data_IF_348434324639
#
_entry.id   IF_348434324639
#
_cell.length_a   1.000
_cell.length_b   1.000
_cell.length_c   1.000
_cell.angle_alpha   90.00
_cell.angle_beta   90.00
_cell.angle_gamma   90.00
#
_symmetry.space_group_name_H-M   'P 1'
#
loop_
_entity.id
_entity.type
_entity.pdbx_description
1 polymer ?
#
# COMPACT_ATOMS: atom_id res chain seq x y z
N UNK A 1 -1.86 0.85 48.73
CA UNK A 1 -1.49 0.27 47.54
C UNK A 1 -1.94 -0.50 46.65
N UNK A 2 -2.37 -1.42 47.07
CA UNK A 2 -3.42 -1.93 45.62
C UNK A 2 -4.13 -1.37 45.12
N UNK A 3 -4.74 -0.35 45.56
CA UNK A 3 -6.34 0.88 44.98
C UNK A 3 -5.06 1.60 43.51
N UNK A 4 -4.23 1.82 44.23
CA UNK A 4 -3.85 2.97 43.72
C UNK A 4 -2.36 2.08 42.31
N UNK A 5 -2.61 1.03 42.80
CA UNK A 5 -2.11 0.23 41.44
C UNK A 5 -2.84 -0.13 40.54
N UNK A 6 -4.19 -0.44 41.24
CA UNK A 6 -5.45 -1.22 39.88
C UNK A 6 -5.40 0.07 39.12
N UNK A 7 -5.72 1.69 40.03
CA UNK A 7 -6.28 2.89 39.33
C UNK A 7 -4.60 3.47 38.06
N UNK A 8 -3.63 2.89 38.20
CA UNK A 8 -2.60 3.08 37.61
C UNK A 8 -2.90 2.22 36.55
N UNK A 9 -3.04 0.86 36.60
CA UNK A 9 -3.42 -0.14 35.08
C UNK A 9 -4.85 0.35 34.61
N UNK A 10 -5.47 0.69 35.20
CA UNK A 10 -6.77 1.45 34.74
C UNK A 10 -6.43 3.09 33.60
N UNK A 11 -5.99 3.35 34.28
CA UNK A 11 -5.09 4.97 33.05
C UNK A 11 -4.20 4.16 32.34
N UNK A 12 -3.87 3.28 32.25
CA UNK A 12 -2.61 3.16 30.81
C UNK A 12 -4.16 2.16 29.94
N UNK A 13 -4.73 1.54 30.58
CA UNK A 13 -5.71 0.39 29.28
C UNK A 13 -6.71 2.10 28.94
N UNK A 14 -7.10 2.59 29.30
CA UNK A 14 -7.71 4.11 28.78
C UNK A 14 -6.82 4.65 27.99
N UNK A 15 -5.60 4.75 27.85
CA UNK A 15 -4.76 5.49 27.42
C UNK A 15 -4.61 4.34 25.91
N UNK A 16 -4.03 3.29 26.03
CA UNK A 16 -3.89 2.51 25.45
C UNK A 16 -5.12 2.31 24.57
N UNK A 17 -6.73 2.50 24.72
CA UNK A 17 -7.85 2.22 23.84
C UNK A 17 -8.03 3.96 23.47
N UNK A 18 -7.47 4.88 23.93
CA UNK A 18 -7.69 5.84 23.57
C UNK A 18 -6.95 6.31 21.86
N UNK A 19 -5.64 5.96 22.09
CA UNK A 19 -4.36 5.59 21.26
C UNK A 19 -4.86 4.90 19.76
N UNK A 20 -5.37 3.63 20.41
CA UNK A 20 -6.00 2.68 18.99
C UNK A 20 -7.21 3.34 18.63
N UNK A 21 -8.05 3.54 18.85
CA UNK A 21 -9.08 4.63 18.67
C UNK A 21 -8.67 5.46 17.47
N UNK A 22 -7.68 6.35 18.18
CA UNK A 22 -7.30 7.69 17.40
C UNK A 22 -6.51 7.16 16.18
N UNK A 23 -5.94 5.99 16.06
CA UNK A 23 -5.38 5.28 14.85
C UNK A 23 -6.32 4.48 13.85
N UNK A 24 -7.29 4.03 14.50
CA UNK A 24 -8.42 3.54 13.68
C UNK A 24 -8.63 4.63 12.94
N UNK A 25 -9.67 5.95 13.24
CA UNK A 25 -9.96 6.89 13.11
C UNK A 25 -9.00 7.81 11.96
N UNK A 26 -8.54 8.34 12.50
CA UNK A 26 -7.62 9.11 12.08
C UNK A 26 -6.18 8.64 10.81
N UNK A 27 -5.84 7.80 11.76
CA UNK A 27 -4.56 7.26 11.48
C UNK A 27 -3.34 7.64 11.35
N UNK A 28 -2.22 7.12 11.84
CA UNK A 28 -0.48 8.02 11.59
C UNK A 28 -0.06 8.15 10.27
N UNK A 29 0.50 9.30 10.31
CA UNK A 29 0.81 9.75 8.33
C UNK A 29 2.58 9.62 8.52
N UNK A 30 3.34 8.88 8.04
CA UNK A 30 4.60 8.93 8.50
C UNK A 30 5.12 8.36 6.94
N UNK A 31 6.72 8.84 7.30
CA UNK A 31 7.36 8.33 6.06
C UNK A 31 8.63 7.43 6.38
N UNK A 32 8.34 7.15 7.65
CA UNK A 32 9.41 6.22 7.94
C UNK A 32 9.36 5.09 7.98
N UNK A 33 8.52 4.14 7.42
CA UNK A 33 8.49 2.96 6.92
C UNK A 33 8.73 2.93 4.90
N UNK A 34 8.58 4.00 4.45
CA UNK A 34 9.23 4.00 3.39
C UNK A 34 10.44 3.18 2.86
N UNK A 35 11.61 3.56 3.43
CA UNK A 35 13.01 2.55 2.95
C UNK A 35 12.51 1.24 3.27
N UNK A 36 11.38 0.96 3.80
CA UNK A 36 11.33 -0.92 4.23
C UNK A 36 10.68 -1.22 3.05
N UNK A 37 9.23 -0.67 3.04
CA UNK A 37 8.53 -1.11 1.87
C UNK A 37 8.95 -0.90 0.12
N UNK A 38 9.92 0.08 0.32
CA UNK A 38 10.36 -0.12 -1.02
C UNK A 38 12.01 -0.90 -1.45
N UNK A 39 12.62 -1.05 -0.44
CA UNK A 39 13.46 -2.22 -0.34
C UNK A 39 12.46 -3.91 -0.23
N UNK A 40 11.42 -4.25 0.11
CA UNK A 40 10.76 -5.09 0.04
C UNK A 40 9.79 -5.44 -1.19
N UNK A 41 9.81 -4.25 -1.64
CA UNK A 41 9.18 -4.41 -3.20
C UNK A 41 9.76 -4.49 -4.48
N UNK A 42 11.26 -3.68 -4.19
CA UNK A 42 12.15 -3.91 -5.10
C UNK A 42 13.09 -5.66 -5.03
N UNK A 43 13.54 -5.91 -3.86
CA UNK A 43 13.58 -7.88 -3.38
C UNK A 43 12.73 -8.50 -3.70
N UNK A 44 11.27 -8.24 -4.37
CA UNK A 44 10.36 -9.24 -4.82
C UNK A 44 10.51 -9.13 -5.77
N UNK A 45 10.46 -7.65 -6.66
CA UNK A 45 10.83 -7.70 -8.12
C UNK A 45 11.56 -6.10 -8.44
N UNK A 46 12.49 -7.16 -8.55
CA UNK A 46 14.07 -6.15 -9.42
C UNK A 46 13.57 -4.84 -10.61
N UNK A 47 12.54 -5.03 -10.81
CA UNK A 47 12.49 -4.08 -12.25
C UNK A 47 11.02 -3.19 -12.24
N UNK A 48 10.63 -3.31 -10.62
CA UNK A 48 9.75 -2.30 -10.23
C UNK A 48 10.58 -1.77 -8.99
N UNK A 49 9.97 -0.18 -9.23
CA UNK A 49 10.54 0.88 -8.28
C UNK A 49 9.21 1.78 -7.58
N UNK A 50 9.21 1.37 -6.82
CA UNK A 50 7.99 2.39 -6.04
C UNK A 50 8.74 3.35 -5.35
N UNK A 51 8.00 4.58 -5.08
CA UNK A 51 9.05 5.69 -4.22
C UNK A 51 7.66 6.32 -3.17
N UNK A 52 7.69 6.56 -2.17
CA UNK A 52 6.33 6.79 -1.39
C UNK A 52 7.17 8.33 -1.44
N UNK A 53 5.93 9.37 -0.86
CA UNK A 53 6.43 10.30 -0.06
C UNK A 53 5.93 10.38 1.23
N UNK A 54 4.49 9.50 1.71
CA UNK A 54 3.67 10.19 2.43
C UNK A 54 3.41 8.90 2.56
N UNK A 55 3.05 7.71 3.37
CA UNK A 55 1.75 6.69 3.84
C UNK A 55 1.57 7.01 5.17
N UNK A 56 0.13 6.99 5.24
CA UNK A 56 -1.18 6.61 5.98
C UNK A 56 -1.13 5.20 6.74
N UNK A 57 -0.57 4.70 7.92
CA UNK A 57 -1.32 3.65 8.79
C UNK A 57 -2.36 3.89 9.35
N UNK A 58 -3.33 2.76 9.27
CA UNK A 58 -4.66 2.84 10.41
C UNK A 58 -4.88 1.61 10.97
N UNK A 59 -5.48 1.39 11.78
CA UNK A 59 -5.51 0.20 12.18
C UNK A 59 -6.87 -0.25 12.01
N UNK A 60 -7.68 -1.51 11.46
CA UNK A 60 -9.15 -1.90 11.09
C UNK A 60 -8.91 -3.06 12.69
N UNK A 61 -10.07 -2.35 13.31
CA UNK A 61 -10.01 -2.96 14.80
C UNK A 61 -10.87 -4.31 14.42
N UNK A 62 -11.91 -4.09 13.68
CA UNK A 62 -12.76 -5.03 13.30
C UNK A 62 -11.85 -6.00 12.67
N UNK A 63 -11.32 -5.93 11.46
CA UNK A 63 -10.58 -7.13 10.76
C UNK A 63 -9.32 -7.43 10.96
N UNK A 64 -8.59 -6.99 12.25
CA UNK A 64 -7.49 -6.59 12.89
C UNK A 64 -6.07 -6.53 12.36
N UNK A 65 -6.12 -5.94 11.19
CA UNK A 65 -5.24 -5.70 10.44
C UNK A 65 -4.72 -4.18 10.43
N UNK A 66 -3.69 -3.88 9.53
CA UNK A 66 -3.52 -2.65 9.36
C UNK A 66 -3.74 -2.45 7.65
N UNK A 67 -4.52 -1.12 7.66
CA UNK A 67 -4.44 -0.47 6.52
C UNK A 67 -3.39 -0.02 6.19
N UNK A 68 -2.61 0.38 5.36
CA UNK A 68 -1.73 0.97 4.83
C UNK A 68 -2.20 1.96 3.76
N UNK A 69 -2.28 3.16 3.43
CA UNK A 69 -2.52 3.93 2.36
C UNK A 69 -1.35 4.94 1.94
N UNK A 70 -0.73 4.75 0.63
CA UNK A 70 -0.04 5.97 -0.07
C UNK A 70 -0.83 6.43 -1.05
N UNK A 71 -0.63 7.56 -0.97
CA UNK A 71 -1.19 9.09 -1.69
C UNK A 71 0.13 9.39 -2.90
N UNK A 72 -0.50 9.37 -4.12
CA UNK A 72 0.22 9.81 -5.33
C UNK A 72 1.99 9.05 -4.96
N UNK A 73 1.73 7.73 -5.05
CA UNK A 73 3.01 7.10 -5.39
C UNK A 73 3.88 7.03 -6.54
N UNK A 74 5.00 7.60 -6.80
CA UNK A 74 5.43 7.74 -8.21
C UNK A 74 6.25 5.84 -8.57
N UNK A 75 5.73 5.67 -9.36
CA UNK A 75 6.11 4.29 -9.72
C UNK A 75 6.91 4.36 -11.20
N UNK A 76 8.32 3.30 -11.08
CA UNK A 76 8.90 2.76 -12.58
C UNK A 76 9.12 1.81 -12.37
N UNK A 77 8.41 1.23 -13.73
CA UNK A 77 8.94 -0.10 -13.86
C UNK A 77 9.81 -0.34 -15.20
N UNK A 78 11.03 -0.74 -15.12
CA UNK A 78 12.04 -1.06 -15.49
C UNK A 78 12.13 0.44 -16.12
N UNK A 79 11.64 0.82 -17.52
CA UNK A 79 12.55 2.40 -17.70
C UNK A 79 11.05 3.57 -17.94
N UNK A 80 9.51 2.61 -17.66
CA UNK A 80 8.78 3.43 -17.85
C UNK A 80 8.63 3.83 -16.11
N UNK A 81 7.84 5.27 -16.49
CA UNK A 81 7.73 6.16 -15.54
C UNK A 81 5.59 5.77 -15.63
N UNK A 82 5.32 5.92 -14.39
CA UNK A 82 3.61 6.30 -14.29
C UNK A 82 3.82 6.41 -12.80
N UNK A 83 2.39 7.45 -13.05
CA UNK A 83 1.88 7.89 -11.77
C UNK A 83 0.31 7.02 -11.29
N UNK A 84 0.57 6.29 -9.52
CA UNK A 84 -0.81 6.12 -8.91
C UNK A 84 -1.51 7.11 -8.46
N UNK A 85 -2.16 6.87 -8.41
CA UNK A 85 -4.10 8.05 -8.09
C UNK A 85 -3.52 7.15 -6.13
N UNK A 86 -3.26 6.26 -6.14
CA UNK A 86 -3.50 5.46 -4.87
C UNK A 86 -3.09 4.01 -4.73
N UNK A 87 -2.23 3.65 -3.74
CA UNK A 87 -2.14 1.86 -3.18
C UNK A 87 -2.09 2.00 -1.78
N UNK A 88 -3.39 1.09 -1.97
CA UNK A 88 -3.70 0.53 -0.16
C UNK A 88 -3.22 -0.77 -0.18
N UNK A 89 -3.00 -0.83 1.07
CA UNK A 89 -2.49 -2.77 1.48
C UNK A 89 -2.82 -2.41 2.88
N UNK A 90 -3.93 -3.87 2.98
CA UNK A 90 -3.60 -4.67 3.97
C UNK A 90 -3.24 -5.92 4.58
N UNK A 91 -2.78 -5.93 5.95
CA UNK A 91 -1.63 -6.41 6.43
C UNK A 91 -2.14 -6.96 7.60
N UNK A 92 -2.41 -8.27 7.55
CA UNK A 92 -2.59 -8.99 9.21
C UNK A 92 -1.64 -8.74 10.13
N UNK A 93 -2.52 -8.36 11.46
CA UNK A 93 -2.10 -8.17 12.91
C UNK A 93 -0.99 -9.15 12.83
N UNK A 94 -1.76 -10.69 13.16
CA UNK A 94 -1.17 -11.62 13.39
C UNK A 94 0.19 -12.23 12.93
N UNK A 95 0.62 -11.83 11.36
CA UNK A 95 1.07 -11.88 10.88
C UNK A 95 2.71 -11.17 11.44
N UNK A 96 2.47 -10.30 12.17
CA UNK A 96 3.39 -9.14 13.17
C UNK A 96 3.82 -10.51 14.07
N UNK A 97 3.22 -11.05 15.00
CA UNK A 97 3.90 -11.78 15.77
C UNK A 97 4.61 -12.77 15.74
N UNK A 98 4.48 -13.43 14.20
CA UNK A 98 4.99 -14.31 13.59
C UNK A 98 6.38 -14.06 12.66
N UNK A 99 6.87 -12.56 13.02
CA UNK A 99 7.77 -11.67 12.22
C UNK A 99 7.74 -11.75 10.73
N UNK A 100 6.72 -12.37 10.18
CA UNK A 100 6.14 -12.35 8.81
C UNK A 100 5.34 -11.87 8.01
N UNK A 101 5.04 -10.14 8.44
CA UNK A 101 4.29 -9.58 7.77
C UNK A 101 3.72 -9.55 6.04
N UNK A 102 2.56 -10.53 6.11
CA UNK A 102 1.60 -11.06 5.26
C UNK A 102 0.70 -9.51 4.41
N UNK A 103 1.04 -9.14 3.02
CA UNK A 103 -0.07 -8.51 2.51
C UNK A 103 -1.00 -9.23 2.02
N UNK A 104 -2.46 -9.42 2.79
CA UNK A 104 -3.48 -10.33 2.23
C UNK A 104 -4.27 -10.16 1.09
N UNK A 105 -4.49 -8.42 0.82
CA UNK A 105 -5.00 -7.38 -0.21
C UNK A 105 -4.04 -6.51 -0.14
N UNK A 106 -4.37 -5.70 -1.40
CA UNK A 106 -3.69 -4.55 -2.10
C UNK A 106 -4.71 -4.06 -2.96
N UNK A 107 -4.87 -2.93 -3.02
CA UNK A 107 -5.73 -2.22 -4.19
C UNK A 107 -5.07 -1.29 -4.61
N UNK A 108 -4.83 -0.80 -5.90
CA UNK A 108 -3.90 -0.10 -6.89
C UNK A 108 -5.21 1.03 -7.40
N UNK A 109 -5.13 2.12 -7.49
CA UNK A 109 -6.01 2.73 -8.03
C UNK A 109 -4.84 3.99 -9.03
N UNK A 110 -4.89 3.61 -10.43
CA UNK A 110 -4.07 4.51 -11.12
C UNK A 110 -4.77 6.27 -11.42
N UNK A 111 -3.74 6.76 -12.01
CA UNK A 111 -3.57 7.48 -12.66
C UNK A 111 -4.32 7.82 -14.17
N UNK A 112 -4.93 8.45 -15.07
CA UNK A 112 -4.75 7.83 -15.92
C UNK A 112 -3.67 8.00 -16.76
N UNK A 113 -4.06 6.90 -17.55
CA UNK A 113 -2.67 6.49 -18.20
C UNK A 113 -2.56 6.69 -19.70
N UNK A 114 -1.59 6.96 -20.15
CA UNK A 114 -1.64 7.49 -21.96
C UNK A 114 -1.72 5.60 -22.48
N UNK A 115 -2.36 5.29 -23.47
CA UNK A 115 -2.07 3.96 -24.19
C UNK A 115 -0.88 3.40 -24.35
N UNK A 116 -0.44 5.07 -25.20
CA UNK A 116 1.18 4.78 -26.08
C UNK A 116 2.14 4.39 -24.37
N UNK A 117 2.06 4.72 -23.46
CA UNK A 117 2.68 4.33 -21.89
C UNK A 117 2.35 2.84 -21.54
N UNK A 118 1.32 1.98 -21.98
CA UNK A 118 0.86 1.01 -21.67
C UNK A 118 1.32 0.48 -22.60
N UNK A 119 1.15 0.56 -23.72
CA UNK A 119 1.97 -0.38 -24.49
C UNK A 119 3.64 -0.55 -24.21
N UNK A 120 3.98 0.24 -24.04
CA UNK A 120 5.54 -0.01 -23.13
C UNK A 120 5.42 -0.57 -22.37
N UNK A 121 4.93 -0.92 -21.23
CA UNK A 121 5.18 -1.82 -20.31
C UNK A 121 4.50 -3.03 -20.52
N UNK A 122 3.04 -2.84 -21.93
CA UNK A 122 2.74 -4.54 -22.04
C UNK A 122 4.13 -4.88 -22.95
N UNK A 123 4.92 -4.85 -23.73
CA UNK A 123 6.07 -5.46 -24.22
C UNK A 123 6.64 -6.26 -23.37
N UNK A 124 7.08 -6.30 -21.79
CA UNK A 124 7.18 -6.86 -21.19
C UNK A 124 6.32 -8.30 -20.54
N UNK A 125 4.80 -8.28 -20.44
CA UNK A 125 3.93 -8.98 -20.06
C UNK A 125 3.67 -9.99 -20.91
N UNK A 126 3.99 -11.04 -19.74
CA UNK A 126 3.54 -12.48 -20.68
C UNK A 126 2.20 -12.48 -21.77
N UNK A 127 2.33 -13.16 -22.80
CA UNK A 127 1.72 -13.36 -23.77
C UNK A 127 0.10 -13.55 -23.12
N UNK A 128 -0.47 -12.88 -23.55
CA UNK A 128 -2.14 -12.83 -23.48
C UNK A 128 -2.95 -12.00 -24.43
N UNK A 129 -4.25 -12.20 -23.84
CA UNK A 129 -5.56 -11.66 -24.76
C UNK A 129 -5.44 -10.17 -25.15
N UNK A 130 -5.71 -10.19 -23.47
CA UNK A 130 -4.80 -8.59 -23.07
C UNK A 130 -4.14 -7.48 -23.95
N UNK A 131 -2.88 -8.09 -23.50
CA UNK A 131 -1.14 -7.38 -24.38
C UNK A 131 -1.80 -7.91 -26.13
N UNK A 132 -2.71 -8.79 -26.12
CA UNK A 132 -2.97 -8.54 -27.76
C UNK A 132 -3.40 -7.70 -28.26
N UNK A 133 -4.63 -7.11 -27.63
CA UNK A 133 -5.58 -6.71 -28.02
C UNK A 133 -5.27 -4.97 -27.57
N UNK A 134 -4.51 -4.60 -26.81
CA UNK A 134 -3.48 -3.28 -26.07
C UNK A 134 -2.68 -3.14 -27.39
N UNK A 135 -2.09 -4.00 -27.62
CA UNK A 135 -0.69 -3.48 -29.05
C UNK A 135 -1.59 -3.07 -30.22
N UNK A 136 -2.39 -4.11 -30.81
CA UNK A 136 -2.71 -4.39 -31.70
C UNK A 136 -4.12 -3.23 -32.58
N UNK A 137 -5.49 -3.55 -31.66
CA UNK A 137 -6.51 -2.98 -31.72
C UNK A 137 -7.09 -1.17 -31.04
N UNK A 138 -5.47 -0.82 -30.23
CA UNK A 138 -5.87 0.25 -29.30
C UNK A 138 -4.62 1.02 -29.89
N UNK A 139 -4.88 2.26 -30.59
CA UNK A 139 -4.09 3.03 -30.65
C UNK A 139 -3.57 4.62 -29.94
N UNK A 140 -4.74 5.05 -29.72
CA UNK A 140 -5.00 6.03 -28.87
C UNK A 140 -5.94 5.88 -27.81
N UNK A 141 -5.79 7.13 -26.42
CA UNK A 141 -6.78 6.72 -25.63
C UNK A 141 -5.89 7.19 -23.95
N UNK A 142 -7.17 7.45 -23.39
CA UNK A 142 -6.14 6.54 -21.68
C UNK A 142 -7.40 5.94 -20.58
N UNK A 143 -6.12 5.39 -19.87
CA UNK A 143 -6.85 4.20 -19.15
C UNK A 143 -6.95 4.33 -17.66
N UNK A 144 -7.70 4.12 -16.74
CA UNK A 144 -7.23 4.23 -15.41
C UNK A 144 -7.63 2.62 -14.88
N UNK A 145 -7.18 2.19 -14.25
CA UNK A 145 -7.25 1.19 -13.41
C UNK A 145 -7.92 1.52 -11.72
N UNK A 146 -9.22 0.26 -11.32
CA UNK A 146 -9.28 0.62 -9.97
C UNK A 146 -9.78 -0.65 -9.59
#
# INVERSE_FOLDING_TARGET
>A
MKKTLALFFLIIILLILSFLTYLSIFGLETDRFNPFLEKKISESQSDLKINFEKIKVKIDIKKLSFYITASKPKVKYKNTKFNLKKIDAYIDLSSFVFNQPEIYKANIVSEEIQIKELKKIAVYLKPSTFKKFLMNDVNNGKVNFN
#
